data_IF_785220626557
#
_entry.id   IF_785220626557
#
_cell.length_a   1.000
_cell.length_b   1.000
_cell.length_c   1.000
_cell.angle_alpha   90.00
_cell.angle_beta   90.00
_cell.angle_gamma   90.00
#
_symmetry.space_group_name_H-M   'P 1'
#
loop_
_entity.id
_entity.type
_entity.pdbx_description
1 polymer ?
#
# COMPACT_ATOMS: atom_id res chain seq x y z
N UNK A 1 31.54 13.80 4.07
CA UNK A 1 30.56 13.31 3.22
C UNK A 1 29.75 12.14 3.89
N UNK A 2 28.35 11.92 3.90
CA UNK A 2 28.01 10.43 4.61
C UNK A 2 28.65 9.24 3.22
N UNK A 3 28.74 8.12 3.44
CA UNK A 3 28.59 6.83 2.86
C UNK A 3 26.88 7.00 2.22
N UNK A 4 27.11 5.95 1.24
CA UNK A 4 26.27 5.77 0.06
C UNK A 4 25.13 5.01 1.08
N UNK A 5 23.75 5.58 1.02
CA UNK A 5 22.80 4.88 1.69
C UNK A 5 22.67 3.49 0.72
N UNK A 6 22.02 2.49 1.89
CA UNK A 6 22.09 0.95 1.53
C UNK A 6 20.36 0.98 1.45
N UNK A 7 19.69 0.00 0.48
CA UNK A 7 18.33 -0.07 0.86
C UNK A 7 18.25 -1.51 1.93
N UNK A 8 17.86 -1.20 2.83
CA UNK A 8 17.41 -2.52 3.47
C UNK A 8 15.85 -3.07 3.19
N UNK A 9 14.89 -2.48 3.28
CA UNK A 9 13.64 -3.02 3.31
C UNK A 9 12.38 -2.22 2.30
N UNK A 10 11.99 -3.54 2.07
CA UNK A 10 10.69 -2.88 0.81
C UNK A 10 9.51 -3.46 0.82
N UNK A 11 8.75 -2.09 0.37
CA UNK A 11 7.40 -2.10 0.51
C UNK A 11 6.78 -1.93 -0.98
N UNK A 12 5.32 -1.99 -1.50
CA UNK A 12 4.89 -1.89 -2.51
C UNK A 12 5.48 -0.34 -2.92
N UNK A 13 4.98 0.40 -2.38
CA UNK A 13 5.41 1.80 -2.53
C UNK A 13 6.38 2.16 -1.68
N UNK A 14 7.19 1.75 -0.65
CA UNK A 14 8.36 2.58 0.08
C UNK A 14 9.36 1.67 0.38
N UNK A 15 10.59 2.50 0.53
CA UNK A 15 11.69 1.61 0.79
C UNK A 15 12.45 2.51 1.90
N UNK A 16 13.09 1.71 2.65
CA UNK A 16 14.03 2.03 3.98
C UNK A 16 15.22 1.89 3.30
N UNK A 17 16.22 2.85 3.51
CA UNK A 17 17.37 3.37 3.84
C UNK A 17 18.03 3.29 4.92
N UNK A 18 19.69 3.10 4.89
CA UNK A 18 20.32 3.29 5.77
C UNK A 18 21.63 3.36 5.67
N UNK A 19 22.23 4.69 6.11
CA UNK A 19 23.47 5.35 6.47
C UNK A 19 24.12 4.70 7.35
N UNK A 20 25.76 4.99 7.14
CA UNK A 20 27.21 5.49 8.13
C UNK A 20 26.46 6.66 9.05
N UNK A 21 27.24 6.79 10.31
CA UNK A 21 26.88 7.96 10.56
C UNK A 21 28.84 8.81 10.34
N UNK A 22 28.66 10.00 10.10
CA UNK A 22 29.64 10.36 9.96
C UNK A 22 30.70 10.98 10.70
N UNK A 23 31.91 10.62 10.94
CA UNK A 23 33.18 11.26 11.79
C UNK A 23 32.64 12.30 13.40
N UNK A 24 32.28 13.31 12.41
CA UNK A 24 31.76 15.13 13.23
C UNK A 24 30.86 14.51 14.05
N UNK A 25 29.83 13.50 13.65
CA UNK A 25 28.38 13.38 14.58
C UNK A 25 29.21 13.09 16.04
N UNK A 26 29.92 12.42 16.47
CA UNK A 26 30.66 12.16 17.57
C UNK A 26 31.38 13.18 18.35
N UNK A 27 31.08 14.32 17.82
CA UNK A 27 31.27 15.95 18.52
C UNK A 27 30.20 17.27 18.12
N UNK A 28 29.53 16.89 17.14
CA UNK A 28 28.07 18.23 16.95
C UNK A 28 27.25 17.33 16.34
N UNK A 29 26.16 17.95 16.40
CA UNK A 29 24.95 17.85 16.39
C UNK A 29 24.75 17.70 14.83
N UNK A 30 24.38 16.62 14.39
CA UNK A 30 24.62 16.49 12.23
C UNK A 30 23.18 15.68 12.52
N UNK A 31 22.05 16.29 11.28
CA UNK A 31 21.01 15.73 10.56
C UNK A 31 21.41 15.54 9.31
N UNK A 32 20.50 14.52 8.86
CA UNK A 32 20.97 14.05 7.70
C UNK A 32 19.68 14.16 6.85
N UNK A 33 19.78 15.01 5.14
CA UNK A 33 18.83 15.31 4.07
C UNK A 33 18.93 13.97 3.54
N UNK A 34 17.77 13.31 3.06
CA UNK A 34 17.51 12.31 2.52
C UNK A 34 16.93 13.30 1.23
N UNK A 35 17.54 12.77 -0.27
CA UNK A 35 17.29 13.18 -1.51
C UNK A 35 16.84 12.03 -2.29
N UNK A 36 15.95 12.11 -2.82
CA UNK A 36 15.46 11.12 -4.21
C UNK A 36 15.47 11.95 -5.24
N UNK A 37 15.77 11.02 -6.37
CA UNK A 37 15.43 11.38 -7.82
C UNK A 37 15.05 10.43 -8.76
N UNK A 38 14.05 10.73 -9.58
CA UNK A 38 13.37 9.97 -10.51
C UNK A 38 13.88 9.93 -11.22
N UNK A 39 13.83 8.48 -12.25
CA UNK A 39 15.64 8.10 -13.69
C UNK A 39 13.99 8.77 -14.83
N UNK A 40 15.13 9.62 -15.21
CA UNK A 40 14.65 10.62 -16.65
C UNK A 40 14.82 12.16 -16.24
N UNK A 41 14.26 12.16 -14.68
CA UNK A 41 14.38 13.70 -14.44
C UNK A 41 15.76 14.14 -13.72
N UNK A 42 16.04 15.54 -14.08
CA UNK A 42 17.30 16.24 -13.50
C UNK A 42 17.45 16.60 -12.03
N UNK A 43 16.26 16.58 -11.69
CA UNK A 43 16.17 17.77 -10.33
C UNK A 43 16.22 16.54 -9.15
N UNK A 44 17.22 16.87 -8.27
CA UNK A 44 17.42 16.03 -6.95
C UNK A 44 15.96 16.71 -5.98
N UNK A 45 15.17 16.05 -5.35
CA UNK A 45 13.92 16.43 -4.14
C UNK A 45 14.84 15.98 -3.03
N UNK A 46 14.51 17.08 -2.30
CA UNK A 46 14.65 16.89 -0.65
C UNK A 46 13.55 16.14 -0.44
N UNK A 47 13.60 14.76 0.62
CA UNK A 47 12.43 14.50 0.69
C UNK A 47 12.13 14.26 2.47
N UNK A 48 13.26 14.25 3.47
CA UNK A 48 12.93 14.51 4.49
C UNK A 48 14.44 15.07 5.59
N UNK A 49 14.42 15.03 6.17
CA UNK A 49 15.43 15.55 7.62
C UNK A 49 15.60 15.20 8.48
N UNK A 50 16.37 14.04 9.44
CA UNK A 50 16.43 13.15 9.98
C UNK A 50 17.93 12.95 11.24
N UNK A 51 17.43 12.57 12.29
CA UNK A 51 18.77 12.79 13.13
C UNK A 51 18.93 11.35 13.20
N UNK A 52 18.25 10.58 12.91
CA UNK A 52 18.73 9.17 12.52
C UNK A 52 19.22 8.50 11.78
N UNK A 53 19.83 7.06 11.59
CA UNK A 53 20.85 6.95 10.35
C UNK A 53 20.11 5.96 9.35
N UNK A 54 18.66 6.19 9.38
CA UNK A 54 17.86 5.46 8.59
C UNK A 54 16.46 6.19 8.39
N UNK A 55 16.13 5.75 7.10
CA UNK A 55 14.43 6.61 6.37
C UNK A 55 13.78 6.01 6.24
N UNK A 56 12.68 5.93 6.08
CA UNK A 56 11.96 5.33 5.18
C UNK A 56 11.18 6.06 3.77
N UNK A 57 11.46 6.16 2.84
CA UNK A 57 11.09 7.33 1.98
C UNK A 57 9.41 6.42 1.12
N UNK A 58 8.41 6.32 1.22
CA UNK A 58 7.13 6.27 0.75
C UNK A 58 6.53 6.79 0.10
N UNK A 59 5.33 7.04 -0.55
CA UNK A 59 4.54 7.42 -1.70
C UNK A 59 5.12 6.95 -3.11
N UNK A 60 5.89 6.35 -2.88
CA UNK A 60 6.92 6.04 -4.18
C UNK A 60 5.97 5.79 -5.79
N UNK A 61 6.08 6.59 -6.76
CA UNK A 61 5.11 5.88 -7.38
C UNK A 61 4.85 4.60 -8.57
N UNK A 62 4.61 3.26 -8.69
CA UNK A 62 4.45 2.51 -9.79
C UNK A 62 5.03 2.70 -10.77
N UNK A 63 5.93 1.68 -11.21
CA UNK A 63 6.65 1.03 -12.94
C UNK A 63 7.61 2.36 -12.74
N UNK A 64 7.91 3.28 -11.72
CA UNK A 64 8.73 4.47 -11.65
C UNK A 64 10.52 3.88 -11.14
N UNK A 65 11.45 4.44 -11.52
CA UNK A 65 12.94 3.56 -10.83
C UNK A 65 13.49 5.04 -10.36
N UNK A 66 13.88 4.86 -9.44
CA UNK A 66 14.31 5.40 -7.93
C UNK A 66 15.69 6.08 -7.69
N UNK A 67 16.34 6.22 -7.74
CA UNK A 67 17.93 6.78 -6.77
C UNK A 67 17.65 7.60 -5.65
N UNK A 68 18.65 7.65 -4.31
CA UNK A 68 18.70 8.05 -3.41
C UNK A 68 20.09 8.48 -3.03
N UNK A 69 20.34 9.74 -2.49
CA UNK A 69 21.55 10.06 -1.49
C UNK A 69 20.94 10.84 -0.33
N UNK A 70 22.38 10.90 0.62
CA UNK A 70 22.62 11.65 1.79
C UNK A 70 23.11 13.02 2.01
N UNK A 71 22.27 14.25 2.19
CA UNK A 71 23.72 14.67 2.69
C UNK A 71 23.91 15.25 4.18
N UNK A 72 24.60 15.62 5.02
CA UNK A 72 24.63 16.05 5.86
C UNK A 72 24.89 17.37 6.66
N UNK A 73 23.34 17.59 7.64
CA UNK A 73 23.47 19.10 7.97
C UNK A 73 24.17 19.13 9.17
N UNK A 74 25.36 20.52 9.06
CA UNK A 74 26.26 20.39 10.72
C UNK A 74 26.03 21.84 10.79
N UNK A 75 24.91 22.12 11.84
CA UNK A 75 25.10 23.79 11.97
C UNK A 75 24.55 24.40 10.90
N UNK A 76 24.07 24.20 10.24
CA UNK A 76 23.16 25.02 8.60
C UNK A 76 24.32 25.11 7.58
N UNK A 77 25.60 23.76 7.72
CA UNK A 77 26.37 23.90 6.76
C UNK A 77 25.81 22.52 6.17
N UNK A 78 25.42 22.30 4.59
CA UNK A 78 25.12 21.16 4.32
C UNK A 78 26.35 20.71 3.36
N UNK A 79 26.66 19.40 3.82
CA UNK A 79 28.08 18.95 2.40
C UNK A 79 27.43 18.65 1.33
N UNK A 80 28.43 18.13 0.79
CA UNK A 80 28.31 17.13 -0.49
C UNK A 80 27.56 16.21 -0.15
N UNK A 81 26.64 15.71 -1.61
CA UNK A 81 26.14 14.59 -1.20
C UNK A 81 26.74 13.39 -1.28
N UNK A 82 26.07 12.37 -0.55
CA UNK A 82 26.85 11.00 -0.78
C UNK A 82 26.94 10.45 -1.94
N UNK A 83 27.21 9.19 -2.35
CA UNK A 83 27.28 8.58 -3.77
C UNK A 83 25.56 8.35 -3.71
N UNK A 84 25.46 8.01 -4.74
CA UNK A 84 23.76 7.62 -5.16
C UNK A 84 23.61 6.02 -4.79
N UNK A 85 22.60 6.03 -4.24
CA UNK A 85 22.21 4.22 -3.99
C UNK A 85 22.16 3.81 -5.36
N UNK A 86 21.74 2.62 -5.19
CA UNK A 86 21.47 1.21 -6.21
C UNK A 86 19.97 1.68 -6.25
N UNK A 87 19.50 1.68 -7.98
CA UNK A 87 18.45 1.72 -8.89
C UNK A 87 17.14 1.06 -7.64
N UNK A 88 16.22 2.28 -7.50
CA UNK A 88 15.02 0.89 -6.92
C UNK A 88 13.89 1.22 -7.77
N UNK A 89 13.91 -0.08 -8.36
CA UNK A 89 12.51 0.26 -9.14
C UNK A 89 11.28 0.04 -8.45
N UNK A 90 10.13 0.27 -8.61
CA UNK A 90 8.96 0.61 -7.43
C UNK A 90 8.69 -0.54 -8.82
N UNK A 91 7.57 -1.97 -8.31
CA UNK A 91 7.15 -2.58 -9.28
C UNK A 91 5.87 -2.71 -8.97
N UNK A 92 5.30 -1.99 -10.33
CA UNK A 92 4.20 -1.92 -10.35
C UNK A 92 3.60 -3.39 -9.86
N UNK A 93 2.73 -4.00 -9.17
CA UNK A 93 2.01 -5.48 -8.78
C UNK A 93 1.95 -6.10 -9.70
N UNK A 94 2.70 -6.83 -10.18
CA UNK A 94 2.49 -7.91 -10.89
C UNK A 94 2.60 -9.05 -10.57
N UNK A 95 0.91 -9.96 -10.57
CA UNK A 95 0.77 -10.93 -10.56
C UNK A 95 1.76 -11.51 -10.18
N UNK A 96 3.10 -12.26 -9.55
CA UNK A 96 3.88 -13.38 -9.69
C UNK A 96 3.18 -14.42 -9.57
N UNK A 97 2.15 -15.48 -10.00
CA UNK A 97 1.97 -16.81 -9.81
C UNK A 97 3.43 -17.26 -9.22
N UNK A 98 3.17 -17.49 -7.41
CA UNK A 98 4.17 -18.54 -7.00
C UNK A 98 3.34 -19.98 -6.52
N UNK A 99 3.31 -20.72 -7.82
CA UNK A 99 2.98 -22.28 -7.03
C UNK A 99 4.37 -22.45 -6.19
N UNK A 100 3.63 -23.44 -4.83
CA UNK A 100 4.07 -24.44 -4.30
C UNK A 100 3.52 -24.76 -3.01
N UNK A 101 2.20 -25.64 -3.30
CA UNK A 101 2.69 -26.96 -2.64
C UNK A 101 2.73 -27.35 -1.02
N UNK A 102 1.56 -27.88 -0.94
CA UNK A 102 1.40 -28.80 0.60
C UNK A 102 1.42 -28.55 1.91
N UNK A 103 0.09 -28.57 1.71
CA UNK A 103 -0.09 -29.37 3.20
C UNK A 103 -2.06 -29.41 3.17
N UNK A 104 -2.61 -30.54 3.39
CA UNK A 104 -3.96 -30.68 3.43
C UNK A 104 -4.15 -30.82 4.95
N UNK A 105 -5.42 -29.96 5.31
CA UNK A 105 -5.85 -30.52 6.04
C UNK A 105 -7.53 -30.91 6.41
N UNK A 106 -8.00 -31.71 6.15
CA UNK A 106 -9.66 -31.83 5.96
C UNK A 106 -10.43 -31.35 6.87
N UNK A 107 -11.48 -30.46 6.19
CA UNK A 107 -12.61 -30.12 6.97
C UNK A 107 -14.15 -29.66 5.92
N UNK A 108 -15.06 -30.69 6.79
CA UNK A 108 -15.84 -30.82 5.72
C UNK A 108 -16.53 -29.99 4.75
N UNK A 109 -17.16 -30.78 3.56
CA UNK A 109 -17.42 -29.84 2.42
C UNK A 109 -19.14 -29.31 2.69
N UNK A 110 -19.06 -28.25 3.28
CA UNK A 110 -21.01 -27.85 3.21
C UNK A 110 -20.82 -27.08 1.57
N UNK A 111 -22.36 -28.11 0.76
CA UNK A 111 -22.43 -27.90 -0.37
C UNK A 111 -23.27 -26.46 -0.75
N UNK A 112 -22.51 -25.60 -1.23
CA UNK A 112 -23.12 -23.94 -1.66
C UNK A 112 -23.42 -23.90 -2.88
N UNK A 113 -23.81 -25.21 -3.79
CA UNK A 113 -24.37 -24.92 -5.00
C UNK A 113 -25.81 -24.63 -5.04
N UNK A 114 -26.48 -25.41 -3.67
CA UNK A 114 -27.62 -25.16 -3.87
C UNK A 114 -28.76 -23.80 -3.50
N UNK A 115 -27.63 -22.75 -3.64
CA UNK A 115 -28.34 -21.68 -2.71
C UNK A 115 -28.12 -20.96 -3.89
N UNK A 116 -27.75 -21.23 -4.87
CA UNK A 116 -26.88 -19.89 -6.47
C UNK A 116 -28.46 -19.83 -7.53
N UNK A 117 -29.14 -20.43 -7.67
CA UNK A 117 -30.43 -20.49 -8.36
C UNK A 117 -31.09 -19.92 -7.60
N UNK A 118 -31.44 -18.39 -8.19
CA UNK A 118 -32.78 -17.61 -8.53
C UNK A 118 -32.36 -16.16 -9.24
N UNK A 119 -30.62 -15.99 -8.98
CA UNK A 119 -30.40 -14.26 -9.72
C UNK A 119 -30.40 -14.26 -11.11
N UNK A 120 -31.24 -13.45 -11.92
CA UNK A 120 -31.00 -13.78 -13.35
C UNK A 120 -30.07 -12.68 -13.83
N UNK A 121 -29.13 -13.10 -14.61
CA UNK A 121 -28.15 -12.10 -14.70
C UNK A 121 -28.67 -10.84 -15.65
N UNK A 122 -29.27 -10.36 -15.77
CA UNK A 122 -29.96 -9.58 -15.95
C UNK A 122 -30.73 -8.56 -14.69
N UNK A 123 -29.81 -8.43 -13.33
CA UNK A 123 -31.08 -7.82 -12.64
C UNK A 123 -29.65 -7.24 -11.77
N UNK A 124 -28.39 -7.00 -12.63
CA UNK A 124 -27.23 -6.55 -12.32
C UNK A 124 -27.89 -5.03 -12.45
N UNK A 125 -28.27 -3.95 -11.96
CA UNK A 125 -28.01 -2.46 -12.06
C UNK A 125 -26.13 -2.42 -12.26
N UNK A 126 -26.36 -1.65 -13.31
CA UNK A 126 -24.75 -1.07 -14.14
C UNK A 126 -24.40 -0.31 -12.90
N UNK A 127 -23.30 -1.08 -12.34
CA UNK A 127 -22.54 0.32 -11.58
C UNK A 127 -21.96 0.63 -12.80
N UNK A 128 -21.79 1.58 -12.35
CA UNK A 128 -21.22 3.25 -13.28
C UNK A 128 -19.69 3.02 -13.35
N UNK A 129 -18.88 1.45 -13.66
CA UNK A 129 -17.36 1.99 -13.31
C UNK A 129 -16.48 2.43 -14.14
N UNK A 130 -16.78 3.31 -14.93
CA UNK A 130 -16.37 4.14 -16.30
C UNK A 130 -16.36 5.71 -15.84
N UNK A 131 -16.06 6.21 -14.19
CA UNK A 131 -15.40 7.28 -14.01
C UNK A 131 -14.31 6.97 -13.49
N UNK A 132 -13.25 7.09 -14.32
CA UNK A 132 -11.68 7.44 -14.46
C UNK A 132 -10.79 6.96 -14.15
N UNK A 133 -9.65 6.33 -14.64
CA UNK A 133 -8.66 5.51 -14.50
C UNK A 133 -7.51 5.66 -13.11
N UNK A 134 -7.35 5.35 -12.27
CA UNK A 134 -6.78 5.80 -10.69
C UNK A 134 -7.69 6.48 -10.21
N UNK A 135 -8.04 5.93 -8.96
CA UNK A 135 -7.45 6.41 -7.63
C UNK A 135 -7.67 5.84 -6.55
N UNK A 136 -7.28 4.53 -5.65
CA UNK A 136 -7.70 4.36 -4.37
C UNK A 136 -6.95 5.37 -3.70
N UNK A 137 -5.25 5.14 -4.15
CA UNK A 137 -4.53 6.63 -3.77
C UNK A 137 -4.35 7.58 -3.82
N UNK A 138 -5.58 8.44 -4.31
CA UNK A 138 -5.64 9.65 -4.72
C UNK A 138 -6.89 10.17 -3.58
N UNK A 139 -7.58 9.36 -3.66
CA UNK A 139 -8.88 9.56 -2.42
C UNK A 139 -8.44 9.21 -0.98
N UNK A 140 -7.81 8.36 -0.98
CA UNK A 140 -7.28 7.52 0.87
C UNK A 140 -5.93 7.28 1.00
N UNK A 141 -5.29 7.20 2.12
CA UNK A 141 -4.13 6.70 2.26
C UNK A 141 -4.25 5.45 3.51
N UNK A 142 -3.56 4.40 2.74
CA UNK A 142 -3.61 3.25 4.01
C UNK A 142 -2.80 3.99 5.08
N UNK A 143 -2.75 2.98 5.74
CA UNK A 143 -1.93 3.39 7.18
C UNK A 143 -1.73 1.83 7.31
N UNK A 144 -1.30 2.07 8.79
CA UNK A 144 -1.08 0.53 9.17
C UNK A 144 -1.86 -0.35 9.43
N UNK A 145 -1.85 -1.75 9.40
CA UNK A 145 -2.45 -2.88 9.27
C UNK A 145 -3.03 -2.78 10.93
N UNK A 146 -4.33 -2.61 11.05
CA UNK A 146 -5.07 -3.05 12.11
C UNK A 146 -5.51 -4.56 12.20
N UNK A 147 -5.79 -5.27 11.42
CA UNK A 147 -6.09 -6.96 11.61
C UNK A 147 -5.77 -7.98 10.22
N UNK A 148 -5.65 -8.87 10.69
CA UNK A 148 -5.94 -9.84 9.92
C UNK A 148 -6.76 -11.17 10.07
N UNK A 149 -7.38 -11.73 9.00
CA UNK A 149 -8.87 -12.48 9.13
C UNK A 149 -8.73 -14.04 8.47
N UNK A 150 -9.54 -14.26 8.38
CA UNK A 150 -9.60 -15.58 7.21
C UNK A 150 -10.06 -14.62 5.70
N UNK A 151 -10.92 -13.70 5.76
CA UNK A 151 -11.84 -12.99 4.50
C UNK A 151 -10.54 -11.68 3.96
N UNK A 152 -9.35 -11.59 4.66
CA UNK A 152 -8.30 -11.04 3.95
C UNK A 152 -7.62 -9.82 5.44
N UNK A 153 -6.87 -9.05 5.09
CA UNK A 153 -6.33 -7.65 5.75
C UNK A 153 -6.66 -6.78 5.99
N UNK A 154 -7.50 -6.13 6.69
CA UNK A 154 -7.37 -4.85 7.34
C UNK A 154 -6.91 -3.87 8.06
N UNK A 155 -6.81 -2.70 6.84
CA UNK A 155 -5.77 -1.53 7.29
C UNK A 155 -6.39 -0.43 7.57
N UNK A 156 -5.71 0.71 8.88
CA UNK A 156 -6.57 2.01 8.49
C UNK A 156 -6.65 2.98 7.41
N UNK A 157 -7.11 3.30 7.30
CA UNK A 157 -7.53 4.27 5.93
C UNK A 157 -7.63 5.81 6.25
N UNK A 158 -7.34 6.63 5.74
CA UNK A 158 -7.37 8.23 5.52
C UNK A 158 -8.28 8.86 4.69
N UNK A 159 -9.22 9.40 4.35
CA UNK A 159 -9.77 10.01 3.23
C UNK A 159 -9.03 11.42 3.17
N UNK A 160 -8.93 11.68 2.23
CA UNK A 160 -8.08 13.18 2.06
C UNK A 160 -9.06 13.97 1.68
N UNK A 161 -10.07 13.97 1.50
CA UNK A 161 -11.05 15.45 1.24
C UNK A 161 -11.30 15.50 2.19
N UNK A 162 -11.63 14.66 3.48
CA UNK A 162 -12.40 15.12 5.29
C UNK A 162 -11.52 14.59 6.07
N UNK A 163 -10.15 13.94 6.20
CA UNK A 163 -9.41 13.39 7.23
C UNK A 163 -9.44 12.49 7.71
N UNK A 164 -11.37 12.08 7.10
CA UNK A 164 -11.80 10.76 8.37
C UNK A 164 -11.46 9.50 8.56
N UNK A 165 -10.86 8.60 9.28
CA UNK A 165 -10.36 7.36 9.51
C UNK A 165 -11.55 6.70 9.13
N UNK A 166 -11.12 5.89 7.64
CA UNK A 166 -11.95 4.19 7.89
C UNK A 166 -11.14 3.01 7.80
N UNK A 167 -12.02 2.10 7.61
CA UNK A 167 -10.86 0.53 7.58
C UNK A 167 -10.87 0.24 6.10
N UNK A 168 -9.85 -0.18 5.63
CA UNK A 168 -9.89 -0.56 4.71
C UNK A 168 -9.43 -2.06 4.55
N UNK A 169 -10.52 -2.88 3.85
CA UNK A 169 -10.24 -4.76 3.77
C UNK A 169 -10.20 -4.72 2.79
N UNK A 170 -8.80 -5.41 2.53
CA UNK A 170 -8.45 -6.28 1.40
C UNK A 170 -8.29 -7.40 1.65
N UNK A 171 -9.37 -7.50 0.56
CA UNK A 171 -9.89 -9.37 0.05
C UNK A 171 -8.88 -9.49 -1.31
N UNK A 172 -7.91 -10.54 -1.39
CA UNK A 172 -7.20 -10.88 -2.24
C UNK A 172 -8.41 -12.14 -3.24
N UNK A 173 -8.35 -11.56 -4.13
CA UNK A 173 -8.91 -12.84 -5.53
C UNK A 173 -7.98 -13.97 -6.05
N UNK A 174 -8.71 -15.19 -5.65
CA UNK A 174 -7.75 -16.28 -5.72
C UNK A 174 -8.79 -17.00 -6.88
N UNK A 175 -8.10 -18.40 -6.67
CA UNK A 175 -8.57 -19.55 -7.13
C UNK A 175 -10.00 -19.99 -6.20
N UNK A 176 -9.41 -19.38 -5.14
CA UNK A 176 -10.55 -20.03 -4.36
C UNK A 176 -11.41 -19.17 -3.62
N UNK A 177 -11.27 -17.90 -3.76
CA UNK A 177 -11.94 -17.07 -3.50
C UNK A 177 -12.43 -16.25 -5.10
N UNK A 178 -13.61 -16.31 -5.70
CA UNK A 178 -13.96 -15.71 -6.73
C UNK A 178 -14.24 -14.37 -6.62
N UNK A 179 -14.24 -13.45 -7.10
CA UNK A 179 -14.77 -12.07 -7.53
C UNK A 179 -16.48 -12.15 -7.47
N UNK A 180 -16.98 -12.99 -8.05
CA UNK A 180 -18.39 -12.81 -7.86
C UNK A 180 -19.09 -13.42 -6.46
N UNK A 181 -17.75 -14.24 -5.69
CA UNK A 181 -18.15 -14.38 -4.30
C UNK A 181 -18.24 -12.89 -3.76
N UNK A 182 -17.09 -12.33 -4.05
CA UNK A 182 -16.66 -11.20 -3.05
C UNK A 182 -17.75 -9.89 -3.55
N UNK A 183 -17.78 -9.91 -4.74
CA UNK A 183 -19.27 -9.04 -5.08
C UNK A 183 -21.03 -9.22 -4.39
N UNK A 184 -20.90 -10.72 -4.25
CA UNK A 184 -22.28 -10.83 -3.39
C UNK A 184 -21.97 -10.28 -2.29
N UNK A 185 -21.19 -10.71 -1.12
CA UNK A 185 -21.10 -10.51 -0.15
C UNK A 185 -21.16 -8.70 0.03
N UNK A 186 -20.13 -8.28 -0.98
CA UNK A 186 -20.55 -6.13 -1.24
C UNK A 186 -22.15 -6.14 -1.42
N UNK A 187 -22.91 -6.81 -2.21
CA UNK A 187 -24.13 -6.69 -2.48
C UNK A 187 -25.04 -7.06 -1.65
N UNK A 188 -24.83 -8.12 -0.68
CA UNK A 188 -25.24 -8.55 0.88
C UNK A 188 -25.16 -6.80 1.76
N UNK A 189 -23.85 -6.65 2.03
CA UNK A 189 -23.67 -5.36 3.08
C UNK A 189 -24.03 -3.86 2.42
N UNK A 190 -24.58 -4.36 0.93
CA UNK A 190 -25.17 -3.01 0.43
C UNK A 190 -26.55 -2.56 0.77
N UNK A 191 -27.38 -4.09 0.83
CA UNK A 191 -28.67 -4.66 0.47
C UNK A 191 -29.10 -4.20 2.40
N UNK A 192 -28.20 -4.40 3.09
CA UNK A 192 -28.46 -4.64 4.95
C UNK A 192 -27.67 -3.64 5.40
N UNK A 193 -28.61 -2.09 5.12
CA UNK A 193 -28.22 -1.21 6.49
C UNK A 193 -29.00 -0.94 7.55
N UNK A 194 -28.35 -1.52 8.72
CA UNK A 194 -28.92 -1.79 10.14
C UNK A 194 -28.07 -0.74 11.02
N UNK A 195 -28.16 -0.43 12.01
CA UNK A 195 -27.30 0.62 12.90
C UNK A 195 -26.18 -0.11 13.98
N UNK A 196 -26.24 -1.61 13.50
CA UNK A 196 -25.91 -2.82 14.36
C UNK A 196 -24.91 -3.54 13.28
N UNK A 197 -24.68 -3.06 11.94
CA UNK A 197 -24.35 -3.80 10.79
C UNK A 197 -22.85 -3.08 10.60
N UNK A 198 -22.14 -3.20 10.06
CA UNK A 198 -20.96 -2.75 9.12
C UNK A 198 -20.79 -2.52 8.26
N UNK A 199 -21.22 -0.65 8.43
CA UNK A 199 -21.25 0.06 6.98
C UNK A 199 -20.21 0.06 6.43
N UNK A 200 -20.83 -0.40 4.98
CA UNK A 200 -19.58 -0.22 3.70
C UNK A 200 -19.64 0.74 2.88
N UNK A 201 -18.89 2.17 2.63
CA UNK A 201 -18.98 3.47 2.56
C UNK A 201 -18.49 3.48 0.99
N UNK A 202 -17.43 2.37 0.21
CA UNK A 202 -17.15 2.23 -0.93
C UNK A 202 -16.39 0.96 -0.91
N UNK A 203 -16.06 0.64 -2.80
CA UNK A 203 -15.38 -0.33 -2.94
C UNK A 203 -14.29 -0.05 -4.14
N UNK A 204 -13.31 -0.66 -4.00
CA UNK A 204 -12.49 -0.27 -5.22
C UNK A 204 -11.94 -2.05 -5.54
N UNK A 205 -12.04 -1.88 -6.83
CA UNK A 205 -11.81 -2.76 -7.86
C UNK A 205 -10.01 -2.84 -7.92
N UNK A 206 -8.92 -3.58 -7.38
CA UNK A 206 -7.62 -3.04 -7.39
C UNK A 206 -7.31 -3.96 -8.49
N UNK A 207 -7.98 -5.49 -9.16
CA UNK A 207 -7.97 -5.98 -10.27
C UNK A 207 -7.60 -7.31 -9.72
N UNK A 208 -6.68 -7.37 -8.56
CA UNK A 208 -6.42 -8.64 -7.92
C UNK A 208 -6.95 -8.46 -6.16
N UNK A 209 -7.31 -7.70 -6.11
CA UNK A 209 -7.85 -7.72 -4.58
C UNK A 209 -9.37 -6.54 -4.35
N UNK A 210 -10.03 -7.01 -4.25
CA UNK A 210 -11.00 -5.86 -4.07
C UNK A 210 -10.69 -4.76 -2.26
N UNK A 211 -11.00 -3.94 -2.43
CA UNK A 211 -10.57 -3.04 -0.98
C UNK A 211 -11.88 -2.85 -1.40
N UNK A 212 -12.80 -2.85 0.56
CA UNK A 212 -13.61 -2.73 1.02
C UNK A 212 -13.51 -1.40 1.93
N UNK A 213 -14.07 -0.16 1.47
CA UNK A 213 -14.21 0.64 2.69
C UNK A 213 -14.81 0.23 3.67
N UNK A 214 -14.68 0.63 5.33
CA UNK A 214 -15.89 0.35 5.90
C UNK A 214 -16.01 1.57 6.98
N UNK A 215 -16.70 1.79 8.05
CA UNK A 215 -16.43 2.58 9.04
C UNK A 215 -15.48 1.99 10.09
N UNK A 216 -15.02 2.34 10.54
CA UNK A 216 -14.21 2.48 11.66
C UNK A 216 -14.28 2.47 13.21
N UNK A 217 -14.75 1.37 13.63
CA UNK A 217 -15.40 1.17 14.84
C UNK A 217 -14.23 1.61 15.97
#
# INVERSE_FOLDING_TARGET
MPDRPILEKQKFNSVSLKWNAIPEAASKKVQYIVEMNKKGEEEWIKVMESAQLNATVEELKSNNTYRFRVRANIADIISEPSEESELFFVESMKLEKKEKEGAEEENEKINYDELFTNVKPSDYRDINVLQLPNDFESKYILCEKIGAGAHGTVYRAIERATGKNWAAKMISIGPDMKKEVIMHEVNIMNEFHHEKLLNLHEVFDLGKEICLIEELL
#
